data_IF_279922926474
#
_entry.id   IF_279922926474
#
_cell.length_a   1.000
_cell.length_b   1.000
_cell.length_c   1.000
_cell.angle_alpha   90.00
_cell.angle_beta   90.00
_cell.angle_gamma   90.00
#
_symmetry.space_group_name_H-M   'P 1'
#
loop_
_entity.id
_entity.type
_entity.pdbx_description
1 polymer ?
#
# COMPACT_ATOMS: atom_id res chain seq x y z
N UNK A 1 -5.85 -49.96 -10.73
CA UNK A 1 -6.05 -49.50 -9.14
C UNK A 1 -4.58 -48.77 -8.93
N UNK A 2 -4.39 -47.71 -9.36
CA UNK A 2 -3.18 -46.39 -9.53
C UNK A 2 -3.07 -46.17 -7.84
N UNK A 3 -1.73 -46.61 -7.40
CA UNK A 3 -1.92 -45.79 -5.87
C UNK A 3 -0.96 -44.30 -5.78
N UNK A 4 -1.99 -43.62 -5.40
CA UNK A 4 -1.70 -42.13 -5.45
C UNK A 4 -1.08 -41.86 -4.36
N UNK A 5 0.26 -42.01 -4.90
CA UNK A 5 1.81 -41.07 -4.64
C UNK A 5 0.77 -39.94 -3.35
N UNK A 6 1.51 -40.37 -2.08
CA UNK A 6 1.00 -38.52 -1.32
C UNK A 6 1.88 -37.82 -1.58
N UNK A 7 0.85 -36.30 -2.42
CA UNK A 7 1.83 -35.50 -2.96
C UNK A 7 2.35 -35.01 -1.42
N UNK A 8 2.29 -35.08 -0.57
CA UNK A 8 3.35 -34.43 0.46
C UNK A 8 4.49 -34.91 0.50
N UNK A 9 4.85 -35.84 0.20
CA UNK A 9 5.92 -36.60 0.01
C UNK A 9 7.38 -35.94 -0.93
N UNK A 10 6.63 -35.21 -2.22
CA UNK A 10 7.68 -34.91 -2.89
C UNK A 10 7.78 -33.59 -3.00
N UNK A 11 7.36 -32.46 -1.71
CA UNK A 11 7.74 -31.15 -1.79
C UNK A 11 8.53 -30.17 -0.89
N UNK A 12 8.94 -31.24 0.38
CA UNK A 12 9.95 -31.10 0.93
C UNK A 12 9.74 -30.22 1.95
N UNK A 13 10.92 -29.16 1.66
CA UNK A 13 10.71 -27.73 2.63
C UNK A 13 9.49 -26.77 1.99
N UNK A 14 9.26 -27.21 1.23
CA UNK A 14 7.86 -26.02 0.50
C UNK A 14 6.30 -26.60 0.97
N UNK A 15 6.60 -27.63 1.59
CA UNK A 15 4.89 -28.09 1.94
C UNK A 15 4.62 -27.34 3.00
N UNK A 16 5.15 -26.82 3.45
CA UNK A 16 3.88 -25.04 4.70
C UNK A 16 3.91 -24.53 3.97
N UNK A 17 4.36 -23.78 2.99
CA UNK A 17 4.06 -22.93 1.94
C UNK A 17 2.58 -23.35 0.85
N UNK A 18 3.02 -24.61 0.59
CA UNK A 18 2.05 -25.15 -0.04
C UNK A 18 0.55 -25.13 0.74
N UNK A 19 0.38 -25.44 2.18
CA UNK A 19 -0.48 -25.42 2.93
C UNK A 19 -0.50 -23.93 2.78
N UNK A 20 -0.13 -23.44 3.28
CA UNK A 20 -0.52 -22.06 3.19
C UNK A 20 -1.23 -21.44 1.95
N UNK A 21 -0.57 -21.24 1.03
CA UNK A 21 -1.52 -20.84 -0.15
C UNK A 21 -3.10 -20.58 -0.36
N UNK A 22 -3.46 -21.99 -0.33
CA UNK A 22 -4.69 -22.16 -0.17
C UNK A 22 -5.69 -21.46 0.83
N UNK A 23 -5.09 -21.48 2.37
CA UNK A 23 -5.67 -20.64 3.19
C UNK A 23 -5.67 -19.20 3.09
N UNK A 24 -4.63 -18.42 2.19
CA UNK A 24 -4.65 -17.05 2.19
C UNK A 24 -5.65 -16.78 1.13
N UNK A 25 -5.21 -17.51 0.10
CA UNK A 25 -6.15 -17.35 -1.59
C UNK A 25 -7.43 -17.17 -1.14
N UNK A 26 -8.26 -17.91 0.26
CA UNK A 26 -9.61 -18.14 0.57
C UNK A 26 -9.56 -17.10 1.35
N UNK A 27 -8.80 -16.66 2.19
CA UNK A 27 -9.28 -15.86 2.80
C UNK A 27 -9.10 -14.35 2.47
N UNK A 28 -8.92 -14.00 1.29
CA UNK A 28 -8.63 -12.73 0.59
C UNK A 28 -9.88 -12.99 -0.58
N UNK A 29 -10.08 -14.18 -0.86
CA UNK A 29 -11.29 -14.31 -2.12
C UNK A 29 -12.55 -13.88 -2.43
N UNK A 30 -13.15 -12.95 -1.25
CA UNK A 30 -14.15 -12.30 -1.37
C UNK A 30 -14.09 -10.93 -1.76
N UNK A 31 -12.95 -10.83 -1.48
CA UNK A 31 -12.36 -9.30 -1.65
C UNK A 31 -11.82 -9.14 -3.11
N UNK A 32 -10.89 -10.40 -3.76
CA UNK A 32 -10.32 -10.36 -4.78
C UNK A 32 -11.33 -9.86 -6.12
N UNK A 33 -10.95 -9.26 -7.34
CA UNK A 33 -11.46 -8.92 -8.43
C UNK A 33 -12.88 -7.82 -7.95
N UNK A 34 -12.95 -7.30 -6.75
CA UNK A 34 -13.99 -6.64 -6.34
C UNK A 34 -14.33 -4.91 -7.28
N UNK A 35 -12.77 -5.22 -8.44
CA UNK A 35 -12.74 -3.66 -9.22
C UNK A 35 -13.48 -4.05 -10.74
N UNK A 36 -14.27 -4.78 -10.57
CA UNK A 36 -14.77 -5.40 -12.01
C UNK A 36 -16.31 -4.98 -11.90
N UNK A 37 -16.78 -4.74 -10.17
CA UNK A 37 -18.17 -5.10 -10.08
C UNK A 37 -18.27 -3.45 -9.88
N UNK A 38 -17.60 -2.59 -9.54
CA UNK A 38 -17.24 -1.23 -9.21
C UNK A 38 -17.18 -0.60 -10.56
N UNK A 39 -17.92 0.66 -11.11
CA UNK A 39 -17.60 1.31 -11.92
C UNK A 39 -16.87 2.38 -11.61
N UNK A 40 -15.28 2.47 -12.44
CA UNK A 40 -14.06 3.63 -12.44
C UNK A 40 -13.47 3.36 -11.39
N UNK A 41 -13.75 1.72 -10.21
CA UNK A 41 -12.28 1.09 -9.79
C UNK A 41 -10.95 0.85 -10.46
N UNK A 42 -9.83 0.97 -10.25
CA UNK A 42 -8.37 0.86 -10.83
C UNK A 42 -8.46 -0.98 -10.77
N UNK A 43 -7.99 -1.43 -11.85
CA UNK A 43 -8.13 -2.85 -11.87
C UNK A 43 -6.72 -3.39 -11.22
N UNK A 44 -6.17 -2.47 -10.73
CA UNK A 44 -4.34 -2.11 -10.27
C UNK A 44 -3.65 -1.17 -9.05
N UNK A 45 -3.46 -1.51 -8.12
CA UNK A 45 -3.21 -0.45 -7.20
C UNK A 45 -2.18 0.23 -8.10
N UNK A 46 -1.55 0.23 -8.80
CA UNK A 46 -0.32 0.80 -9.58
C UNK A 46 -0.34 2.46 -8.97
N UNK A 47 -1.05 2.91 -9.56
CA UNK A 47 -1.15 4.50 -9.15
C UNK A 47 -0.77 4.64 -7.78
N UNK A 48 -1.70 4.20 -6.76
CA UNK A 48 -1.77 4.00 -5.57
C UNK A 48 -0.34 4.14 -4.73
N UNK A 49 0.39 3.11 -5.21
CA UNK A 49 1.74 1.97 -5.09
C UNK A 49 2.44 3.28 -5.47
N UNK A 50 2.70 3.98 -7.07
CA UNK A 50 3.34 5.20 -7.19
C UNK A 50 2.86 6.53 -6.48
N UNK A 51 1.86 6.37 -5.93
CA UNK A 51 1.75 7.83 -5.39
C UNK A 51 2.61 7.91 -3.73
N UNK A 52 2.25 6.61 -3.05
CA UNK A 52 2.92 6.28 -1.59
C UNK A 52 4.40 5.88 -1.99
N UNK A 53 5.17 5.86 -3.27
CA UNK A 53 6.31 5.68 -3.69
C UNK A 53 7.08 7.58 -3.74
N UNK A 54 6.33 8.15 -4.20
CA UNK A 54 6.63 9.46 -4.28
C UNK A 54 6.83 9.99 -2.97
N UNK A 55 5.53 9.67 -2.22
CA UNK A 55 5.73 10.37 -0.64
C UNK A 55 7.07 9.79 0.02
N UNK A 56 7.13 8.84 0.19
CA UNK A 56 9.04 7.79 1.01
C UNK A 56 9.84 8.80 -0.05
N UNK A 57 9.87 8.57 -1.28
CA UNK A 57 11.12 9.67 -1.83
C UNK A 57 11.33 10.88 -1.51
N UNK A 58 9.88 11.87 -1.22
CA UNK A 58 10.22 13.19 -1.03
C UNK A 58 10.61 13.08 0.66
N UNK A 59 10.02 12.34 1.53
CA UNK A 59 10.90 12.17 2.94
C UNK A 59 12.08 11.80 2.62
N UNK A 60 12.55 10.51 2.12
CA UNK A 60 14.11 10.34 2.14
C UNK A 60 15.56 11.06 1.60
N UNK A 61 14.34 12.48 1.11
CA UNK A 61 15.65 13.86 0.82
C UNK A 61 16.00 13.95 1.50
N UNK A 62 15.53 14.58 2.40
CA UNK A 62 15.73 15.59 3.13
C UNK A 62 16.34 14.84 5.12
N UNK A 63 15.74 13.61 4.82
CA UNK A 63 16.22 12.66 6.42
C UNK A 63 16.74 11.58 6.51
N UNK A 64 17.36 11.38 4.92
CA UNK A 64 18.16 9.96 4.63
C UNK A 64 17.66 8.89 5.28
N UNK A 65 16.59 8.70 5.75
CA UNK A 65 16.18 7.52 6.90
C UNK A 65 14.96 6.24 5.41
N UNK A 66 15.32 5.09 5.20
CA UNK A 66 14.80 4.41 3.86
C UNK A 66 13.41 4.34 4.68
N UNK A 67 13.33 3.99 6.42
CA UNK A 67 11.99 3.51 6.86
C UNK A 67 10.84 4.53 6.93
N UNK A 68 9.86 4.44 7.19
CA UNK A 68 8.97 5.59 7.77
C UNK A 68 9.17 6.18 8.41
N UNK A 69 9.39 7.73 8.89
CA UNK A 69 9.71 8.77 10.20
C UNK A 69 8.71 8.47 10.67
N UNK A 70 8.74 8.18 12.06
CA UNK A 70 8.02 8.75 13.13
C UNK A 70 6.78 8.79 13.48
N UNK A 71 6.94 10.44 12.80
CA UNK A 71 5.82 11.52 12.47
C UNK A 71 4.55 10.97 11.15
N UNK A 72 5.09 10.02 10.17
CA UNK A 72 4.57 9.54 9.42
C UNK A 72 3.30 8.17 9.84
N UNK A 73 3.72 8.04 11.17
CA UNK A 73 2.46 7.30 11.64
C UNK A 73 1.80 7.90 12.74
N UNK A 74 2.27 9.42 13.50
CA UNK A 74 1.66 10.38 14.18
C UNK A 74 0.56 11.51 13.38
N UNK A 75 1.42 11.39 11.96
CA UNK A 75 0.27 12.67 11.41
C UNK A 75 0.41 11.98 10.01
N UNK A 76 0.12 10.85 10.05
CA UNK A 76 0.56 9.71 8.51
C UNK A 76 -0.57 10.75 7.63
N UNK A 77 -2.15 10.64 7.69
CA UNK A 77 -3.06 11.24 6.99
C UNK A 77 -2.56 12.80 6.58
N UNK A 78 -2.23 13.52 7.42
CA UNK A 78 -1.88 14.79 7.35
C UNK A 78 -0.46 15.16 6.23
N UNK A 79 0.60 14.51 6.35
CA UNK A 79 1.84 14.38 5.65
C UNK A 79 1.55 13.46 4.58
N UNK A 80 1.09 12.54 4.26
CA UNK A 80 0.74 12.29 3.21
C UNK A 80 -0.18 13.10 2.19
N UNK A 81 -1.12 13.08 2.87
CA UNK A 81 -2.03 14.60 1.82
C UNK A 81 -1.21 16.05 1.57
N UNK A 82 -0.61 16.25 2.50
CA UNK A 82 0.23 17.31 2.21
C UNK A 82 1.60 17.02 1.20
N UNK A 83 1.86 15.86 1.12
CA UNK A 83 3.03 15.92 0.15
C UNK A 83 2.55 15.30 -1.01
N UNK A 84 0.85 14.88 -1.08
CA UNK A 84 0.70 14.62 -2.49
C UNK A 84 0.42 15.95 -3.04
N UNK A 85 -0.25 17.12 -2.36
CA UNK A 85 -0.87 18.55 -2.47
C UNK A 85 0.01 19.15 -2.93
N UNK A 86 1.24 19.57 -2.22
CA UNK A 86 2.55 19.95 -2.97
C UNK A 86 3.29 19.73 -4.06
N UNK A 87 3.06 17.91 -4.42
CA UNK A 87 3.33 17.34 -6.09
C UNK A 87 2.70 17.89 -7.04
N UNK A 88 1.49 17.83 -6.68
CA UNK A 88 0.38 18.42 -7.91
C UNK A 88 0.05 19.59 -7.83
N UNK A 89 0.50 20.94 -6.76
CA UNK A 89 0.23 21.90 -6.66
C UNK A 89 1.59 22.98 -6.18
N UNK A 90 1.27 24.14 -6.98
CA UNK A 90 2.19 24.75 -6.36
C UNK A 90 1.61 25.83 -4.91
N UNK A 91 2.35 26.04 -3.76
CA UNK A 91 1.47 26.85 -3.15
C UNK A 91 2.50 28.39 -2.84
N UNK A 92 1.95 29.17 -3.00
CA UNK A 92 2.41 30.52 -2.63
C UNK A 92 2.86 30.83 -0.65
N UNK A 93 3.34 31.96 -0.14
CA UNK A 93 3.86 32.05 0.43
C UNK A 93 2.77 32.37 1.55
N UNK A 94 1.41 33.02 0.75
CA UNK A 94 0.53 33.36 1.42
C UNK A 94 -0.57 32.19 1.83
N UNK A 95 -0.56 31.36 0.84
CA UNK A 95 -1.51 29.78 0.87
C UNK A 95 -1.02 29.16 2.56
N UNK A 96 0.36 29.22 2.41
CA UNK A 96 0.95 28.37 3.71
C UNK A 96 0.82 28.98 4.49
N UNK A 97 0.12 30.61 4.89
CA UNK A 97 0.08 31.19 5.91
C UNK A 97 -0.80 30.63 6.80
N UNK A 98 -0.57 30.51 8.35
CA UNK A 98 -1.72 30.22 9.24
C UNK A 98 -2.30 30.83 10.02
N UNK A 99 -3.54 30.93 8.83
CA UNK A 99 -4.64 31.61 9.51
C UNK A 99 -5.50 31.01 10.30
N UNK A 100 -5.77 32.20 11.44
CA UNK A 100 -6.57 31.44 12.64
C UNK A 100 -7.61 31.02 12.22
N UNK A 101 -8.10 29.75 12.86
CA UNK A 101 -9.17 29.09 12.94
C UNK A 101 -9.92 29.84 14.20
N UNK A 102 -11.54 30.86 13.05
CA UNK A 102 -12.57 31.67 14.13
C UNK A 102 -13.24 30.57 14.14
N UNK A 103 -13.43 30.47 15.71
CA UNK A 103 -14.01 29.30 16.14
C UNK A 103 -15.88 30.13 16.68
#
# INVERSE_FOLDING_TARGET
MQEMANPQTTVGSLAPALAHFPKVTNSFAPGLFHCYDIPGLPRTNHNLEQCFGAVRHHERRPTGRRGAVPSLVVRGSVRVVTALAARFSCFTAEELCLRDYQL
#
